data_IF_235070434058
#
_entry.id   IF_235070434058
#
_cell.length_a   1.000
_cell.length_b   1.000
_cell.length_c   1.000
_cell.angle_alpha   90.00
_cell.angle_beta   90.00
_cell.angle_gamma   90.00
#
_symmetry.space_group_name_H-M   'P 1'
#
loop_
_entity.id
_entity.type
_entity.pdbx_description
1 polymer ?
#
# COMPACT_ATOMS: atom_id res chain seq x y z
N UNK A 1 -34.34 -25.70 -7.94
CA UNK A 1 -34.08 -24.73 -8.38
C UNK A 1 -33.46 -23.84 -7.24
N UNK A 2 -31.84 -23.47 -7.40
CA UNK A 2 -31.54 -23.10 -6.83
C UNK A 2 -31.61 -21.40 -6.75
N UNK A 3 -32.57 -20.80 -6.08
CA UNK A 3 -32.67 -19.73 -6.00
C UNK A 3 -31.98 -18.95 -4.78
N UNK A 4 -30.82 -18.20 -5.38
CA UNK A 4 -29.90 -17.80 -4.49
C UNK A 4 -31.03 -16.37 -3.64
N UNK A 5 -32.05 -16.48 -3.57
CA UNK A 5 -32.35 -14.97 -2.91
C UNK A 5 -32.16 -14.84 -1.47
N UNK A 6 -31.36 -15.53 -0.69
CA UNK A 6 -31.04 -15.88 0.81
C UNK A 6 -29.75 -14.86 0.81
N UNK A 7 -29.03 -14.86 -0.55
CA UNK A 7 -27.41 -14.43 -0.57
C UNK A 7 -27.93 -12.21 -0.95
N UNK A 8 -27.38 -11.38 0.24
CA UNK A 8 -27.07 -10.49 -0.28
C UNK A 8 -25.66 -10.74 -1.56
N UNK A 9 -24.69 -10.95 -1.31
CA UNK A 9 -23.41 -10.74 -2.12
C UNK A 9 -22.28 -12.05 -1.94
N UNK A 10 -21.56 -12.20 -2.94
CA UNK A 10 -20.47 -13.39 -2.75
C UNK A 10 -19.43 -13.37 -3.04
N UNK A 11 -18.37 -13.16 -2.09
CA UNK A 11 -16.87 -12.49 -2.53
C UNK A 11 -16.17 -13.24 -3.96
N UNK A 12 -16.16 -12.32 -5.05
CA UNK A 12 -15.57 -13.08 -6.25
C UNK A 12 -14.54 -14.35 -6.34
N UNK A 13 -13.23 -13.90 -5.69
CA UNK A 13 -12.47 -14.66 -5.68
C UNK A 13 -12.15 -16.29 -4.39
N UNK A 14 -13.40 -16.24 -3.81
CA UNK A 14 -13.58 -17.29 -2.65
C UNK A 14 -14.81 -17.95 -2.33
N UNK A 15 -16.40 -17.14 -3.08
CA UNK A 15 -17.03 -17.68 -3.46
C UNK A 15 -17.87 -17.52 -1.70
N UNK A 16 -17.52 -17.15 -1.11
CA UNK A 16 -17.64 -16.73 0.13
C UNK A 16 -19.35 -16.24 0.42
N UNK A 17 -20.52 -16.92 1.19
CA UNK A 17 -21.81 -16.07 0.64
C UNK A 17 -21.98 -15.23 1.60
N UNK A 18 -22.72 -13.72 1.94
CA UNK A 18 -23.01 -13.08 2.53
C UNK A 18 -24.59 -13.24 2.45
N UNK A 19 -25.31 -13.36 3.93
CA UNK A 19 -26.72 -13.29 3.88
C UNK A 19 -27.73 -12.34 4.36
N UNK A 20 -29.28 -12.34 3.92
CA UNK A 20 -29.83 -10.94 4.27
C UNK A 20 -29.57 -10.90 5.94
N UNK A 21 -30.05 -10.14 5.96
CA UNK A 21 -29.90 -9.97 7.51
C UNK A 21 -31.05 -10.54 8.42
N UNK A 22 -32.17 -10.73 8.06
CA UNK A 22 -33.25 -11.98 8.95
C UNK A 22 -32.76 -12.96 9.13
N UNK A 23 -31.34 -13.88 8.24
CA UNK A 23 -31.00 -14.79 8.65
C UNK A 23 -29.38 -14.27 9.90
N UNK A 24 -29.08 -13.07 10.09
CA UNK A 24 -28.09 -13.13 10.92
C UNK A 24 -28.49 -13.63 12.56
N UNK A 25 -29.70 -13.65 13.00
CA UNK A 25 -30.09 -14.16 14.14
C UNK A 25 -29.78 -15.48 14.07
N UNK A 26 -29.36 -16.73 13.12
CA UNK A 26 -28.85 -17.88 13.35
C UNK A 26 -27.43 -17.86 12.88
N UNK A 27 -26.29 -16.75 13.18
CA UNK A 27 -24.80 -16.68 13.75
C UNK A 27 -24.96 -16.82 14.94
N UNK A 28 -24.10 -17.97 15.04
CA UNK A 28 -23.24 -18.18 16.49
C UNK A 28 -22.79 -16.83 17.21
N UNK A 29 -22.70 -15.57 16.26
CA UNK A 29 -21.66 -14.40 16.82
C UNK A 29 -22.21 -13.07 16.95
N UNK A 30 -23.68 -13.53 16.39
CA UNK A 30 -24.29 -12.13 16.38
C UNK A 30 -25.54 -12.22 17.27
N UNK A 31 -26.35 -12.95 17.90
CA UNK A 31 -26.61 -13.17 19.57
C UNK A 31 -26.14 -13.25 20.82
N UNK A 32 -24.36 -13.91 20.44
CA UNK A 32 -23.72 -14.35 21.30
C UNK A 32 -24.05 -13.60 22.57
N UNK A 33 -24.40 -14.21 23.49
CA UNK A 33 -24.34 -13.89 25.26
C UNK A 33 -23.46 -13.10 25.67
N UNK A 34 -21.96 -13.62 25.27
CA UNK A 34 -20.74 -13.11 25.44
C UNK A 34 -20.16 -12.10 24.04
N UNK A 35 -19.63 -11.00 24.12
CA UNK A 35 -18.86 -10.32 23.17
C UNK A 35 -17.69 -11.12 22.74
N UNK A 36 -17.78 -10.96 21.54
CA UNK A 36 -16.19 -11.21 20.86
C UNK A 36 -15.06 -10.68 20.92
N UNK A 37 -13.84 -11.72 21.55
CA UNK A 37 -12.55 -10.99 21.52
C UNK A 37 -11.44 -10.49 20.84
N UNK A 38 -11.50 -9.34 20.33
CA UNK A 38 -10.89 -9.24 18.32
C UNK A 38 -9.85 -8.34 18.69
N UNK A 39 -8.70 -8.24 18.19
CA UNK A 39 -7.27 -7.53 18.38
C UNK A 39 -7.53 -6.48 17.45
N UNK A 40 -6.69 -5.32 17.93
CA UNK A 40 -7.17 -3.66 16.91
C UNK A 40 -6.79 -3.94 15.73
N UNK A 41 -5.79 -5.03 15.42
CA UNK A 41 -5.78 -4.71 14.04
C UNK A 41 -6.55 -5.43 12.82
N UNK A 42 -6.90 -6.69 13.34
CA UNK A 42 -7.81 -7.23 12.71
C UNK A 42 -9.23 -6.44 12.35
N UNK A 43 -9.83 -6.58 13.78
CA UNK A 43 -10.88 -4.70 13.91
C UNK A 43 -11.01 -3.86 12.87
N UNK A 44 -9.59 -3.26 12.94
CA UNK A 44 -9.52 -2.45 11.98
C UNK A 44 -9.76 -2.63 10.60
N UNK A 45 -9.22 -3.81 10.01
CA UNK A 45 -9.20 -4.50 8.47
C UNK A 45 -10.70 -4.84 8.56
N UNK A 46 -11.23 -5.51 9.57
CA UNK A 46 -12.73 -5.92 9.36
C UNK A 46 -13.53 -4.95 9.37
N UNK A 47 -13.60 -3.37 9.88
CA UNK A 47 -14.54 -2.39 9.64
C UNK A 47 -14.35 -1.82 8.28
N UNK A 48 -13.32 -1.66 7.62
CA UNK A 48 -13.26 -1.29 6.61
C UNK A 48 -13.82 -2.34 5.44
N UNK A 49 -13.56 -3.42 5.72
CA UNK A 49 -13.89 -4.55 4.63
C UNK A 49 -15.94 -4.74 5.04
N UNK A 50 -16.05 -4.36 6.43
CA UNK A 50 -17.76 -4.54 6.59
C UNK A 50 -18.31 -3.32 6.00
N UNK A 51 -17.59 -2.41 6.32
CA UNK A 51 -18.07 -1.02 5.66
C UNK A 51 -18.20 -0.45 3.68
N UNK A 52 -17.16 -1.29 3.07
CA UNK A 52 -17.62 -2.00 1.65
C UNK A 52 -18.09 -2.83 1.38
N UNK A 53 -18.84 -3.69 2.38
CA UNK A 53 -19.80 -4.57 2.30
C UNK A 53 -21.33 -4.26 2.76
N UNK A 54 -21.11 -3.27 3.72
CA UNK A 54 -22.41 -2.98 4.01
C UNK A 54 -23.23 -1.49 3.27
N UNK A 55 -22.29 -0.90 2.72
CA UNK A 55 -22.33 -0.25 1.90
C UNK A 55 -22.56 -0.32 0.34
N UNK A 56 -22.26 -1.57 -0.32
CA UNK A 56 -22.81 -1.84 -1.68
C UNK A 56 -23.78 -2.69 -1.94
N UNK A 57 -24.13 -3.90 -0.79
CA UNK A 57 -24.97 -4.62 -0.33
C UNK A 57 -26.03 -4.52 0.25
N UNK A 58 -25.92 -3.89 1.17
CA UNK A 58 -26.93 -3.42 2.57
C UNK A 58 -27.98 -2.34 2.54
N UNK A 59 -27.64 -1.61 1.19
CA UNK A 59 -27.84 -0.23 1.36
C UNK A 59 -29.29 0.14 1.42
N UNK A 60 -29.93 0.70 2.15
CA UNK A 60 -31.30 0.89 2.82
C UNK A 60 -31.87 0.07 3.81
N UNK A 61 -31.19 -1.04 4.22
CA UNK A 61 -31.67 -1.71 5.66
C UNK A 61 -30.82 -0.77 6.57
N UNK A 62 -31.51 -0.88 8.10
CA UNK A 62 -30.89 -0.23 8.99
C UNK A 62 -29.56 -0.96 10.01
N UNK A 63 -29.40 -2.13 8.82
CA UNK A 63 -28.44 -2.70 9.57
C UNK A 63 -27.24 -2.41 9.09
N UNK A 64 -25.97 -2.22 9.61
CA UNK A 64 -24.91 -1.39 10.05
C UNK A 64 -24.07 -2.78 11.16
N UNK A 65 -23.32 -3.76 10.41
CA UNK A 65 -23.17 -4.92 11.15
C UNK A 65 -22.09 -4.96 11.08
N UNK A 66 -20.63 -5.42 11.67
CA UNK A 66 -19.24 -5.62 12.00
C UNK A 66 -19.44 -7.02 11.41
N UNK A 67 -18.75 -7.19 9.88
CA UNK A 67 -18.49 -8.36 9.45
C UNK A 67 -17.07 -9.43 10.08
N UNK A 68 -16.92 -10.23 10.34
CA UNK A 68 -15.62 -11.05 10.84
C UNK A 68 -15.43 -11.90 9.58
N UNK A 69 -14.96 -11.46 8.94
CA UNK A 69 -15.16 -12.58 7.32
C UNK A 69 -16.34 -12.35 6.85
N UNK A 70 -17.36 -13.15 6.70
CA UNK A 70 -18.83 -13.59 6.50
C UNK A 70 -19.24 -13.75 7.95
N UNK A 71 -19.12 -13.52 9.16
CA UNK A 71 -19.72 -13.66 10.49
C UNK A 71 -20.17 -12.25 10.68
N UNK A 72 -21.48 -11.87 10.85
CA UNK A 72 -22.11 -10.67 11.14
C UNK A 72 -21.91 -10.93 13.15
N UNK A 73 -21.23 -9.67 13.30
CA UNK A 73 -21.23 -9.48 14.91
C UNK A 73 -21.71 -8.27 15.64
N UNK A 74 -22.10 -8.41 16.86
CA UNK A 74 -22.44 -7.50 17.34
C UNK A 74 -22.08 -6.55 18.40
N UNK A 75 -21.38 -7.31 19.11
CA UNK A 75 -21.06 -7.04 20.23
C UNK A 75 -19.08 -7.30 20.39
N UNK A 76 -18.52 -6.38 20.62
CA UNK A 76 -16.93 -6.78 20.59
C UNK A 76 -15.95 -6.52 21.88
N UNK A 77 -15.10 -7.43 22.47
CA UNK A 77 -14.22 -6.88 23.63
C UNK A 77 -13.14 -6.55 23.35
N UNK A 78 -12.39 -5.73 23.65
CA UNK A 78 -10.60 -5.42 22.81
C UNK A 78 -10.20 -5.10 24.42
N UNK A 79 -8.93 -5.66 24.53
CA UNK A 79 -7.91 -5.20 25.73
C UNK A 79 -6.89 -4.27 25.20
N UNK A 80 -6.42 -3.22 25.83
CA UNK A 80 -5.23 -2.78 25.66
C UNK A 80 -4.96 -1.19 26.24
N UNK A 81 -3.85 -0.70 25.90
CA UNK A 81 -3.36 0.45 26.99
C UNK A 81 -3.62 1.57 26.19
N UNK A 82 -4.14 2.70 26.85
CA UNK A 82 -4.79 3.68 26.17
C UNK A 82 -3.65 4.41 26.16
N UNK A 83 -3.48 4.71 24.80
CA UNK A 83 -2.33 5.75 23.76
C UNK A 83 -2.45 7.22 24.07
N UNK A 84 -3.59 7.09 24.25
CA UNK A 84 -3.94 8.58 24.18
C UNK A 84 -5.45 8.96 24.18
N UNK A 85 -5.94 10.12 24.76
CA UNK A 85 -7.63 10.16 25.10
C UNK A 85 -7.78 12.31 24.88
N UNK A 86 -8.91 12.62 24.85
CA UNK A 86 -9.46 13.40 24.90
C UNK A 86 -10.95 13.86 25.14
N UNK A 87 -11.52 14.72 25.78
CA UNK A 87 -12.87 15.14 25.91
C UNK A 87 -13.68 15.63 24.63
N UNK A 88 -15.06 15.46 24.58
CA UNK A 88 -15.53 16.17 23.15
C UNK A 88 -16.84 16.29 23.71
N UNK A 89 -17.26 17.61 23.68
CA UNK A 89 -19.15 17.97 23.70
C UNK A 89 -19.44 17.51 22.49
N UNK A 90 -20.31 16.65 22.71
CA UNK A 90 -21.13 16.48 21.40
C UNK A 90 -22.81 16.32 21.75
N UNK A 91 -23.55 16.92 21.43
CA UNK A 91 -24.98 16.97 21.44
C UNK A 91 -25.78 17.22 22.94
N UNK A 92 -24.88 18.01 23.72
CA UNK A 92 -24.95 18.27 25.28
C UNK A 92 -24.64 17.19 25.80
N UNK A 93 -23.68 16.38 25.45
CA UNK A 93 -23.32 15.54 26.39
C UNK A 93 -21.45 15.68 26.27
N UNK A 94 -21.23 14.80 27.17
CA UNK A 94 -19.34 14.86 26.99
C UNK A 94 -19.40 13.26 26.72
N UNK A 95 -18.45 13.37 26.08
CA UNK A 95 -17.81 11.99 25.51
C UNK A 95 -16.27 11.60 25.33
N UNK A 96 -15.77 10.73 26.04
CA UNK A 96 -14.56 10.58 25.97
C UNK A 96 -14.27 10.13 24.54
N UNK A 97 -12.67 10.51 24.05
CA UNK A 97 -12.38 9.57 22.85
C UNK A 97 -10.85 9.32 22.64
N UNK A 98 -11.01 7.99 23.36
CA UNK A 98 -9.58 7.59 23.18
C UNK A 98 -8.80 6.34 21.83
N UNK A 99 -7.84 6.30 22.36
CA UNK A 99 -7.32 5.09 21.59
C UNK A 99 -6.49 3.68 22.63
N UNK A 100 -6.45 3.12 21.99
CA UNK A 100 -5.56 1.66 22.99
C UNK A 100 -4.67 1.00 21.77
N UNK A 101 -3.94 0.88 22.65
CA UNK A 101 -2.55 -0.45 22.00
C UNK A 101 -2.62 -1.61 22.61
N UNK A 102 -2.89 -2.47 21.56
CA UNK A 102 -2.97 -4.21 22.14
C UNK A 102 -1.99 -4.73 22.01
N UNK A 103 -1.13 -4.20 21.64
CA UNK A 103 0.37 -4.73 21.11
C UNK A 103 0.21 -5.27 19.66
N UNK A 104 -0.77 -5.32 18.87
CA UNK A 104 -0.80 -5.91 17.56
C UNK A 104 -0.16 -4.56 16.70
N UNK A 105 0.47 -5.32 15.92
CA UNK A 105 1.36 -4.45 14.57
C UNK A 105 0.14 -3.94 13.98
N UNK A 106 0.18 -2.44 14.21
CA UNK A 106 -0.55 -1.58 12.67
C UNK A 106 0.25 -1.53 11.32
N UNK A 107 0.23 -2.60 10.91
CA UNK A 107 0.55 -2.76 9.29
C UNK A 107 -0.26 -2.14 8.02
N UNK A 108 -1.12 -1.21 8.41
CA UNK A 108 -1.96 -0.94 7.49
C UNK A 108 -0.72 0.63 6.77
N UNK A 109 -0.35 0.32 5.76
CA UNK A 109 0.71 1.32 5.13
C UNK A 109 -0.21 2.40 3.97
N UNK A 110 -1.36 2.34 4.27
CA UNK A 110 -2.22 3.15 3.41
C UNK A 110 -3.03 4.29 4.19
N UNK A 111 -2.50 5.09 3.54
CA UNK A 111 -2.47 6.86 3.71
C UNK A 111 -3.96 7.71 4.98
N UNK A 112 -4.64 6.40 4.98
CA UNK A 112 -6.38 7.05 4.93
C UNK A 112 -6.73 5.58 5.85
N UNK A 113 -5.91 4.78 6.73
CA UNK A 113 -6.32 4.07 7.77
C UNK A 113 -6.66 5.10 8.52
N UNK A 114 -7.54 5.59 8.62
CA UNK A 114 -8.61 6.22 10.13
C UNK A 114 -8.22 5.48 11.10
N UNK A 115 -7.36 5.78 11.90
CA UNK A 115 -7.29 5.17 13.48
C UNK A 115 -8.34 5.22 13.88
N UNK A 116 -8.31 3.79 14.65
CA UNK A 116 -10.06 3.30 15.41
C UNK A 116 -10.02 3.81 16.79
N UNK A 117 -10.89 4.92 17.03
CA UNK A 117 -11.36 5.71 17.95
C UNK A 117 -12.67 4.94 18.69
N UNK A 118 -12.41 5.34 19.97
CA UNK A 118 -12.89 4.81 21.10
C UNK A 118 -14.03 5.29 21.60
N UNK A 119 -15.15 5.20 21.34
CA UNK A 119 -16.00 6.59 22.09
C UNK A 119 -17.26 5.83 23.50
N UNK A 120 -16.53 6.88 24.61
CA UNK A 120 -17.43 6.49 25.78
C UNK A 120 -18.17 7.80 26.14
N UNK A 121 -19.05 7.51 26.47
CA UNK A 121 -19.89 8.50 27.43
C UNK A 121 -19.25 8.71 28.63
N UNK A 122 -19.18 10.09 29.06
CA UNK A 122 -18.44 10.38 30.08
C UNK A 122 -19.29 9.33 31.37
N UNK A 123 -20.48 9.61 31.58
CA UNK A 123 -21.28 8.89 32.72
C UNK A 123 -20.85 7.30 32.87
N UNK A 124 -20.23 6.60 31.81
CA UNK A 124 -20.10 5.60 31.57
C UNK A 124 -18.73 5.44 32.62
N UNK A 125 -17.71 5.49 32.59
CA UNK A 125 -16.28 6.15 32.97
C UNK A 125 -16.21 6.60 34.19
N UNK A 126 -17.19 7.75 34.27
CA UNK A 126 -16.92 7.98 35.76
C UNK A 126 -17.80 6.80 36.88
N UNK A 127 -19.09 6.14 36.61
CA UNK A 127 -19.76 5.06 37.04
C UNK A 127 -18.88 4.07 37.70
N UNK A 128 -17.98 3.63 36.42
CA UNK A 128 -16.51 2.29 36.67
C UNK A 128 -15.45 2.97 37.71
N UNK A 129 -15.06 3.99 37.22
CA UNK A 129 -13.95 4.72 38.26
C UNK A 129 -14.15 4.93 39.42
N UNK A 130 -15.58 5.34 39.89
CA UNK A 130 -16.12 5.81 40.92
C UNK A 130 -15.18 6.96 41.40
N UNK A 131 -15.45 7.96 40.14
CA UNK A 131 -14.29 8.97 40.50
C UNK A 131 -15.34 10.10 40.33
N UNK A 132 -15.34 10.88 41.20
CA UNK A 132 -16.08 12.94 41.07
C UNK A 132 -15.47 13.43 39.97
N UNK A 133 -14.58 13.71 39.69
CA UNK A 133 -13.48 14.21 38.47
C UNK A 133 -13.26 13.19 37.66
N UNK A 134 -13.12 13.54 36.24
CA UNK A 134 -12.99 12.69 35.19
C UNK A 134 -11.40 12.05 35.76
N UNK A 135 -11.17 10.87 35.56
CA UNK A 135 -9.42 10.40 35.87
C UNK A 135 -8.80 10.53 34.89
N UNK A 136 -7.86 10.58 34.94
CA UNK A 136 -6.45 10.50 33.74
C UNK A 136 -6.38 9.14 33.68
N UNK A 137 -6.79 8.46 32.24
CA UNK A 137 -6.86 7.01 32.26
C UNK A 137 -5.54 6.54 30.63
N UNK A 138 -4.63 7.50 31.07
CA UNK A 138 -3.42 7.54 29.94
C UNK A 138 -2.77 6.34 30.30
N UNK A 139 -2.30 5.43 29.66
CA UNK A 139 -1.30 4.69 29.99
C UNK A 139 -2.08 3.15 31.08
N UNK A 140 -3.24 3.71 30.74
CA UNK A 140 -3.95 2.58 31.93
C UNK A 140 -4.05 1.25 30.85
N UNK A 141 -4.42 -0.23 31.01
CA UNK A 141 -4.83 -1.07 30.50
C UNK A 141 -6.24 -0.86 30.44
N UNK A 142 -7.42 -1.16 29.46
CA UNK A 142 -8.24 -1.15 29.86
C UNK A 142 -9.29 -2.68 28.71
N UNK A 143 -10.06 -3.10 29.74
CA UNK A 143 -10.99 -3.77 28.82
C UNK A 143 -12.04 -3.01 28.63
N UNK A 144 -12.71 -2.77 27.08
CA UNK A 144 -13.90 -1.88 26.43
C UNK A 144 -14.31 -3.04 25.83
N UNK A 145 -15.70 -3.14 26.14
CA UNK A 145 -16.41 -4.09 25.27
C UNK A 145 -17.55 -2.74 24.16
N UNK A 146 -18.28 -2.87 23.23
CA UNK A 146 -18.34 -1.81 22.45
C UNK A 146 -19.21 -2.59 21.29
N UNK A 147 -19.92 -1.63 20.44
CA UNK A 147 -20.36 -2.06 19.45
C UNK A 147 -19.58 -0.80 18.15
N UNK A 148 -19.14 -1.80 17.03
CA UNK A 148 -18.36 -1.05 15.72
C UNK A 148 -19.69 -0.12 15.01
N UNK A 149 -19.39 0.97 14.87
CA UNK A 149 -19.62 1.76 13.74
C UNK A 149 -18.96 2.34 12.92
N UNK A 150 -19.30 1.43 11.83
CA UNK A 150 -18.83 0.86 10.69
C UNK A 150 -18.71 2.53 9.76
N UNK A 151 -19.97 3.35 10.34
CA UNK A 151 -19.63 4.62 9.28
C UNK A 151 -18.65 5.85 9.69
N UNK A 152 -18.41 5.55 11.29
CA UNK A 152 -17.43 6.38 11.49
C UNK A 152 -16.40 6.15 11.65
N UNK A 153 -15.92 5.10 12.00
CA UNK A 153 -14.77 3.65 12.32
C UNK A 153 -14.22 4.32 13.76
N UNK A 154 -16.02 4.15 14.44
CA UNK A 154 -15.60 4.60 15.86
C UNK A 154 -16.08 3.21 16.69
N UNK A 155 -15.32 2.97 17.65
CA UNK A 155 -16.36 1.97 18.97
C UNK A 155 -17.12 2.52 19.33
N UNK A 156 -18.36 2.54 19.54
CA UNK A 156 -19.42 3.01 21.01
C UNK A 156 -19.65 1.83 21.98
N UNK A 157 -18.56 2.74 23.31
CA UNK A 157 -18.48 1.76 24.38
C UNK A 157 -19.40 1.58 25.14
N UNK A 158 -19.86 0.35 25.41
CA UNK A 158 -21.06 0.60 26.11
C UNK A 158 -20.58 -0.02 27.76
N UNK A 159 -19.01 -0.62 27.87
CA UNK A 159 -18.40 -0.84 29.27
C UNK A 159 -16.68 -1.00 29.14
N UNK A 160 -16.52 -0.27 30.34
CA UNK A 160 -15.01 0.14 30.49
C UNK A 160 -14.43 -0.33 31.63
N UNK A 161 -13.81 -1.75 31.90
CA UNK A 161 -12.88 -2.20 33.10
C UNK A 161 -11.37 -2.08 32.99
N UNK A 162 -11.01 -1.61 34.41
CA UNK A 162 -9.51 -1.49 34.37
C UNK A 162 -8.68 -2.80 34.32
N UNK A 163 -7.87 -3.73 33.58
CA UNK A 163 -6.99 -4.71 33.36
C UNK A 163 -5.66 -4.65 34.48
N UNK A 164 -5.94 -5.48 35.48
CA UNK A 164 -5.28 -4.91 36.81
C UNK A 164 -3.59 -6.15 36.61
N UNK A 165 -3.81 -6.87 35.67
CA UNK A 165 -2.94 -8.42 35.79
C UNK A 165 -2.62 -8.44 34.20
N UNK A 166 -1.39 -8.53 33.91
CA UNK A 166 -0.60 -9.11 32.57
C UNK A 166 -0.93 -10.57 32.07
N UNK A 167 -1.20 -11.67 32.85
CA UNK A 167 -1.76 -12.52 33.20
C UNK A 167 -3.51 -12.96 32.39
N UNK A 168 -4.64 -11.71 32.56
CA UNK A 168 -5.49 -11.59 31.94
C UNK A 168 -5.00 -10.89 30.57
N UNK A 169 -3.94 -10.49 30.59
CA UNK A 169 -4.13 -9.41 28.90
C UNK A 169 -3.45 -10.86 27.62
N UNK A 170 -2.86 -11.67 28.61
CA UNK A 170 -2.21 -13.29 27.87
C UNK A 170 -3.32 -13.82 27.49
N UNK A 171 -4.29 -14.17 28.71
CA UNK A 171 -5.81 -15.19 28.35
C UNK A 171 -6.62 -14.14 27.40
N UNK A 172 -6.78 -12.71 27.22
CA UNK A 172 -7.55 -12.12 26.38
C UNK A 172 -6.22 -12.48 24.85
N UNK A 173 -5.44 -12.19 24.69
CA UNK A 173 -4.45 -12.65 23.15
C UNK A 173 -5.21 -14.18 23.44
N UNK A 174 -5.14 -15.20 23.70
CA UNK A 174 -5.00 -16.32 23.65
C UNK A 174 -6.43 -16.48 23.28
N UNK A 175 -7.37 -15.60 24.10
CA UNK A 175 -9.01 -16.14 23.23
C UNK A 175 -9.03 -15.75 21.67
N UNK A 176 -8.83 -14.63 21.86
CA UNK A 176 -8.92 -13.73 20.52
C UNK A 176 -7.82 -14.65 19.51
N UNK A 177 -7.28 -15.12 19.98
CA UNK A 177 -6.37 -15.50 18.57
C UNK A 177 -7.43 -17.28 18.55
N UNK A 178 -7.85 -17.35 19.27
CA UNK A 178 -8.95 -18.37 18.76
C UNK A 178 -9.78 -18.37 18.45
N UNK A 179 -10.43 -17.57 18.67
CA UNK A 179 -11.57 -16.72 17.94
C UNK A 179 -11.67 -16.19 16.76
N UNK A 180 -10.28 -15.55 16.45
CA UNK A 180 -9.96 -15.20 14.98
C UNK A 180 -9.83 -16.37 14.10
N UNK A 181 -9.56 -17.74 14.73
CA UNK A 181 -9.65 -18.86 14.11
C UNK A 181 -10.76 -19.66 13.69
N UNK A 182 -11.73 -19.48 14.51
CA UNK A 182 -12.93 -19.54 14.48
C UNK A 182 -13.77 -19.19 13.21
N UNK A 183 -13.34 -17.72 13.34
CA UNK A 183 -14.16 -16.52 12.48
C UNK A 183 -13.51 -16.85 10.87
N UNK A 184 -12.21 -17.16 11.09
CA UNK A 184 -11.93 -16.91 9.47
C UNK A 184 -12.51 -18.50 9.08
N UNK A 185 -13.52 -19.18 9.53
CA UNK A 185 -13.87 -20.29 8.64
C UNK A 185 -15.15 -19.47 8.47
N UNK A 186 -15.26 -19.76 6.57
CA UNK A 186 -16.90 -19.34 5.93
C UNK A 186 -17.85 -19.39 7.38
N UNK A 187 -18.82 -18.62 7.27
CA UNK A 187 -20.15 -19.23 8.08
C UNK A 187 -21.16 -19.47 6.64
N UNK A 188 -21.29 -20.79 6.81
CA UNK A 188 -22.37 -21.77 6.10
C UNK A 188 -24.03 -21.60 6.83
N UNK A 189 -24.93 -21.69 6.20
CA UNK A 189 -26.19 -21.77 7.01
C UNK A 189 -26.33 -23.16 6.33
N UNK A 190 -27.05 -23.54 7.66
CA UNK A 190 -27.97 -24.79 7.38
C UNK A 190 -29.00 -24.83 6.30
N UNK A 191 -29.06 -25.61 5.38
CA UNK A 191 -30.00 -25.54 4.20
C UNK A 191 -31.59 -25.72 5.11
N UNK A 192 -32.06 -26.56 6.18
CA UNK A 192 -33.08 -26.32 6.93
C UNK A 192 -33.16 -25.44 7.75
N UNK A 193 -32.88 -24.11 7.80
CA UNK A 193 -32.66 -23.34 8.27
C UNK A 193 -33.98 -22.42 7.19
N UNK A 194 -33.06 -22.42 5.64
CA UNK A 194 -33.70 -21.67 4.32
C UNK A 194 -35.36 -22.19 4.41
N UNK A 195 -35.61 -23.35 4.34
CA UNK A 195 -36.46 -24.10 3.78
C UNK A 195 -37.94 -23.21 4.33
N UNK A 196 -38.52 -22.99 5.39
CA UNK A 196 -39.26 -21.58 6.10
C UNK A 196 -39.59 -20.80 5.24
N UNK A 197 -38.12 -19.87 5.07
CA UNK A 197 -38.19 -18.70 4.44
C UNK A 197 -38.64 -18.55 2.86
N UNK A 198 -38.22 -19.68 2.20
CA UNK A 198 -38.84 -19.89 0.83
C UNK A 198 -40.16 -19.97 0.95
N UNK A 199 -40.73 -21.13 1.49
CA UNK A 199 -41.92 -21.63 1.79
C UNK A 199 -43.31 -20.31 1.88
N UNK A 200 -42.80 -19.26 2.99
CA UNK A 200 -43.53 -17.89 2.58
C UNK A 200 -42.99 -17.28 1.93
N UNK A 201 -42.31 -16.95 1.08
CA UNK A 201 -42.57 -16.18 -0.41
C UNK A 201 -43.40 -16.65 -1.12
N UNK A 202 -43.82 -17.89 -1.49
CA UNK A 202 -44.77 -18.58 -2.93
C UNK A 202 -46.28 -18.35 -2.21
N UNK A 203 -46.40 -18.17 -0.66
CA UNK A 203 -47.87 -18.08 -0.92
C UNK A 203 -48.11 -16.76 -0.56
N UNK A 204 -47.46 -15.77 -0.40
CA UNK A 204 -47.77 -14.44 -0.74
C UNK A 204 -48.41 -13.81 -1.86
N UNK A 205 -48.02 -14.75 -2.73
CA UNK A 205 -48.18 -14.09 -4.72
C UNK A 205 -49.62 -13.94 -5.16
N UNK A 206 -50.49 -14.53 -4.10
CA UNK A 206 -51.63 -14.75 -4.71
C UNK A 206 -52.31 -13.76 -4.36
N UNK A 207 -52.05 -12.53 -4.23
CA UNK A 207 -52.80 -11.38 -4.11
C UNK A 207 -52.80 -9.82 -3.54
N UNK A 208 -52.31 -9.11 -5.13
CA UNK A 208 -52.71 -8.24 -5.43
C UNK A 208 -51.87 -7.68 -6.61
N UNK A 209 -52.88 -7.19 -7.85
CA UNK A 209 -52.90 -6.29 -8.32
C UNK A 209 -50.54 -6.00 -9.06
N UNK A 210 -51.10 -5.86 -10.62
CA UNK A 210 -49.67 -5.98 -11.45
C UNK A 210 -48.98 -4.60 -11.31
N UNK A 211 -48.21 -4.06 -10.73
CA UNK A 211 -47.21 -3.41 -10.49
C UNK A 211 -45.86 -3.65 -11.97
N UNK A 212 -46.29 -2.36 -12.44
CA UNK A 212 -45.60 -2.64 -13.70
C UNK A 212 -43.65 -1.88 -13.15
N UNK A 213 -43.19 -3.03 -12.94
CA UNK A 213 -41.41 -2.40 -12.79
C UNK A 213 -41.00 -2.36 -14.34
N UNK A 214 -40.52 -1.44 -14.38
CA UNK A 214 -40.01 -0.92 -15.46
C UNK A 214 -38.57 -0.82 -15.55
N UNK A 215 -37.81 -2.01 -15.98
CA UNK A 215 -36.45 -1.86 -16.07
C UNK A 215 -36.15 -0.42 -17.01
N UNK A 216 -35.51 -0.07 -16.86
CA UNK A 216 -34.73 1.53 -17.50
C UNK A 216 -34.31 0.98 -18.73
N UNK A 217 -34.58 1.32 -20.12
CA UNK A 217 -34.17 0.72 -21.39
C UNK A 217 -33.38 2.38 -21.65
N UNK A 218 -32.40 1.87 -22.22
CA UNK A 218 -31.18 2.56 -22.65
C UNK A 218 -31.69 3.78 -23.69
N UNK A 219 -31.85 5.29 -23.05
CA UNK A 219 -32.15 6.30 -24.41
C UNK A 219 -30.94 6.27 -24.99
N UNK A 220 -30.56 5.97 -26.27
CA UNK A 220 -29.17 6.98 -27.17
C UNK A 220 -30.06 8.52 -27.73
N UNK A 221 -29.02 8.95 -27.71
CA UNK A 221 -28.85 10.24 -28.83
C UNK A 221 -28.91 11.52 -28.46
N UNK A 222 -28.11 12.02 -27.68
CA UNK A 222 -27.60 14.03 -27.12
C UNK A 222 -26.27 13.86 -26.67
N UNK A 223 -25.36 14.14 -27.07
CA UNK A 223 -24.04 14.72 -26.77
C UNK A 223 -23.94 14.90 -25.55
N UNK A 224 -23.06 14.01 -24.34
CA UNK A 224 -22.19 14.61 -23.93
C UNK A 224 -21.33 13.62 -22.94
N UNK A 225 -20.14 13.33 -23.57
CA UNK A 225 -19.19 11.84 -23.05
C UNK A 225 -19.66 11.78 -21.85
N UNK A 226 -19.21 10.66 -21.05
CA UNK A 226 -19.49 10.63 -19.86
C UNK A 226 -18.08 10.58 -18.76
N UNK A 227 -18.03 11.06 -17.70
CA UNK A 227 -16.70 11.33 -16.80
C UNK A 227 -15.45 10.05 -16.85
N UNK A 228 -16.12 8.53 -17.14
CA UNK A 228 -15.61 7.57 -17.13
C UNK A 228 -14.62 7.60 -18.62
N UNK A 229 -15.58 7.94 -19.53
CA UNK A 229 -14.67 7.59 -21.13
C UNK A 229 -13.84 9.04 -21.18
N UNK A 230 -13.94 9.85 -20.23
CA UNK A 230 -12.56 11.22 -20.88
C UNK A 230 -11.23 10.71 -19.99
N UNK A 231 -11.85 9.69 -18.81
CA UNK A 231 -10.31 9.01 -17.93
C UNK A 231 -9.81 8.00 -18.97
N UNK A 232 -10.34 7.60 -20.25
CA UNK A 232 -9.68 6.35 -20.81
C UNK A 232 -9.26 7.18 -22.04
N UNK A 233 -8.57 8.48 -21.79
CA UNK A 233 -8.02 9.42 -22.97
C UNK A 233 -6.43 9.05 -22.83
N UNK A 234 -5.15 8.93 -23.28
CA UNK A 234 -4.39 8.27 -23.41
C UNK A 234 -2.57 8.70 -22.61
N UNK A 235 -3.34 9.50 -21.84
CA UNK A 235 -2.04 10.39 -20.69
C UNK A 235 -1.91 9.42 -19.31
N UNK A 236 -3.08 8.48 -19.28
CA UNK A 236 -3.29 8.02 -17.91
C UNK A 236 -2.51 6.72 -17.53
N UNK A 237 -2.57 5.84 -18.44
CA UNK A 237 -1.79 4.71 -18.86
C UNK A 237 -0.28 4.66 -18.60
N UNK A 238 0.29 5.65 -18.32
CA UNK A 238 1.51 5.89 -17.93
C UNK A 238 2.19 5.81 -16.68
N UNK A 239 1.34 5.97 -15.52
CA UNK A 239 1.11 6.40 -14.29
C UNK A 239 0.26 5.55 -13.39
N UNK A 240 0.29 4.13 -13.19
CA UNK A 240 -0.58 2.99 -12.65
C UNK A 240 0.85 2.62 -12.70
N UNK A 241 1.46 2.05 -11.47
CA UNK A 241 2.32 1.15 -10.65
C UNK A 241 1.68 0.24 -10.22
N UNK A 242 1.09 -0.68 -10.96
CA UNK A 242 0.83 -1.83 -9.73
C UNK A 242 1.94 -2.90 -9.76
N UNK A 243 2.47 -3.24 -8.56
CA UNK A 243 3.53 -4.26 -8.15
C UNK A 243 2.90 -5.22 -7.27
N UNK A 244 3.15 -6.67 -7.97
CA UNK A 244 2.56 -7.86 -7.84
C UNK A 244 3.69 -8.46 -6.60
N UNK A 245 2.74 -9.12 -5.47
CA UNK A 245 4.15 -9.52 -4.36
C UNK A 245 4.23 -11.24 -4.91
N UNK A 246 5.39 -11.36 -5.57
CA UNK A 246 5.76 -12.20 -5.42
C UNK A 246 7.77 -12.15 -4.96
N UNK A 247 7.88 -12.05 -3.95
CA UNK A 247 9.34 -12.23 -3.67
C UNK A 247 10.13 -13.04 -4.52
N UNK A 248 10.83 -13.15 -5.70
CA UNK A 248 12.01 -14.11 -6.00
C UNK A 248 12.87 -14.11 -5.32
N UNK A 249 13.29 -14.76 -4.23
CA UNK A 249 14.75 -14.87 -3.45
C UNK A 249 15.51 -15.26 -4.48
N UNK A 250 17.06 -14.39 -4.94
CA UNK A 250 17.70 -14.37 -5.11
C UNK A 250 19.35 -14.39 -4.54
N UNK A 251 20.20 -14.64 -4.28
CA UNK A 251 21.18 -14.75 -3.82
C UNK A 251 22.35 -13.48 -3.72
N UNK A 252 22.74 -13.35 -2.80
CA UNK A 252 24.31 -12.60 -2.98
C UNK A 252 24.73 -11.34 -3.64
N UNK A 253 24.19 -10.47 -3.62
CA UNK A 253 25.71 -9.08 -4.23
C UNK A 253 26.14 -8.04 -3.15
N UNK A 254 27.05 -8.17 -2.48
CA UNK A 254 27.94 -7.57 -1.80
C UNK A 254 28.56 -6.74 -2.38
N UNK A 255 27.88 -5.01 -2.37
CA UNK A 255 28.69 -3.71 -2.75
C UNK A 255 29.09 -3.29 -0.78
N UNK A 256 30.57 -3.33 -0.37
CA UNK A 256 30.94 -2.74 0.18
C UNK A 256 30.75 -1.23 0.46
N UNK A 257 30.23 -0.71 1.23
CA UNK A 257 30.18 0.59 1.34
C UNK A 257 31.41 1.13 2.27
N UNK A 258 32.81 1.83 2.06
CA UNK A 258 34.06 2.07 2.63
C UNK A 258 32.94 3.55 3.51
N UNK A 259 33.57 3.54 4.91
CA UNK A 259 34.02 4.69 5.49
C UNK A 259 34.59 6.11 4.99
N UNK A 260 34.33 7.25 5.18
CA UNK A 260 34.91 8.24 4.58
C UNK A 260 36.37 8.19 5.80
N UNK A 261 37.46 8.91 5.36
CA UNK A 261 38.75 8.71 5.63
C UNK A 261 38.64 9.61 6.98
N UNK A 262 39.44 9.11 7.96
CA UNK A 262 40.27 9.71 9.20
C UNK A 262 41.79 9.91 8.50
N UNK A 263 42.40 10.97 9.03
CA UNK A 263 43.30 11.80 8.61
C UNK A 263 44.43 10.42 9.50
N UNK A 264 45.77 10.38 8.52
CA UNK A 264 47.21 10.11 8.95
C UNK A 264 47.26 8.51 9.30
N UNK A 265 48.67 7.99 8.97
CA UNK A 265 50.00 8.16 8.42
C UNK A 265 50.08 6.73 7.79
N UNK A 266 51.35 6.90 6.78
CA UNK A 266 52.68 6.29 6.71
C UNK A 266 53.02 4.68 6.58
N UNK A 267 52.41 3.70 5.49
CA UNK A 267 53.73 3.97 4.83
C UNK A 267 53.34 1.67 3.94
N UNK A 268 53.99 1.68 2.85
CA UNK A 268 55.21 0.93 2.64
C UNK A 268 54.32 -0.65 2.25
N UNK A 269 54.46 -1.58 1.16
CA UNK A 269 55.19 -1.86 0.17
C UNK A 269 54.69 -3.41 -0.46
N UNK A 270 54.81 -3.25 -1.85
CA UNK A 270 55.46 -4.74 -2.84
C UNK A 270 54.49 -5.90 -2.14
N UNK A 271 54.44 -7.05 -2.87
CA UNK A 271 54.27 -7.70 -4.38
C UNK A 271 54.24 -8.98 -5.01
N UNK A 272 53.39 -9.64 -6.07
CA UNK A 272 53.23 -10.53 -6.83
C UNK A 272 52.94 -11.64 -5.97
N UNK A 273 52.06 -12.61 -6.34
CA UNK A 273 53.09 -14.18 -7.28
C UNK A 273 51.52 -14.60 -7.37
N UNK A 274 51.56 -15.25 -8.45
CA UNK A 274 50.69 -16.54 -9.67
C UNK A 274 50.50 -18.10 -9.09
N UNK A 275 49.40 -18.65 -9.41
CA UNK A 275 49.43 -19.89 -9.84
C UNK A 275 48.86 -20.79 -8.82
N UNK A 276 47.79 -21.85 -9.14
CA UNK A 276 47.74 -23.01 -8.81
C UNK A 276 46.51 -23.80 -9.89
N UNK A 277 46.65 -23.99 -10.95
CA UNK A 277 45.97 -25.22 -11.74
C UNK A 277 45.86 -26.34 -10.61
N UNK A 278 45.07 -27.14 -10.70
CA UNK A 278 44.76 -28.90 -11.44
C UNK A 278 43.27 -29.57 -11.29
N UNK A 279 42.86 -30.35 -11.96
CA UNK A 279 42.05 -31.33 -11.91
C UNK A 279 40.76 -31.40 -12.06
N UNK A 280 40.86 -31.43 -13.61
CA UNK A 280 39.57 -32.24 -14.50
C UNK A 280 39.83 -33.53 -14.55
N UNK A 281 38.72 -34.35 -13.80
CA UNK A 281 38.74 -35.77 -14.65
C UNK A 281 37.27 -36.22 -14.61
N UNK A 282 37.35 -36.72 -15.85
CA UNK A 282 35.82 -37.54 -16.72
C UNK A 282 35.28 -38.76 -16.02
N UNK A 283 34.43 -38.55 -15.57
CA UNK A 283 33.86 -40.35 -15.84
C UNK A 283 32.80 -40.02 -16.80
N UNK A 284 32.01 -40.27 -17.79
CA UNK A 284 30.86 -40.72 -18.79
C UNK A 284 29.79 -41.86 -18.00
N UNK A 285 28.90 -41.78 -17.49
CA UNK A 285 27.85 -42.96 -17.69
C UNK A 285 26.67 -42.38 -17.56
N UNK A 286 25.91 -43.02 -18.81
CA UNK A 286 24.23 -42.65 -18.94
C UNK A 286 23.31 -41.99 -19.54
N UNK A 287 23.38 -41.36 -21.17
CA UNK A 287 22.02 -40.89 -21.04
C UNK A 287 20.80 -41.43 -20.92
N UNK A 288 20.13 -40.83 -20.35
CA UNK A 288 18.70 -40.73 -19.97
C UNK A 288 18.21 -39.12 -20.21
N UNK A 289 17.03 -39.65 -21.80
CA UNK A 289 16.66 -37.93 -22.10
C UNK A 289 15.53 -37.81 -21.34
N UNK A 290 15.49 -36.77 -20.67
CA UNK A 290 14.96 -35.96 -20.21
C UNK A 290 14.68 -34.97 -21.01
N UNK A 291 13.17 -34.64 -21.27
CA UNK A 291 13.17 -33.71 -22.01
C UNK A 291 13.20 -32.59 -20.88
N UNK A 292 14.23 -32.00 -20.43
CA UNK A 292 13.67 -30.58 -19.84
C UNK A 292 12.86 -29.33 -20.38
N UNK A 293 11.76 -29.53 -20.15
CA UNK A 293 11.07 -28.09 -20.26
C UNK A 293 11.82 -26.77 -20.31
N UNK A 294 12.18 -26.22 -21.33
CA UNK A 294 12.56 -25.21 -21.22
C UNK A 294 11.79 -23.90 -20.56
N UNK A 295 11.71 -23.93 -19.15
CA UNK A 295 11.25 -23.07 -18.50
C UNK A 295 11.74 -21.76 -19.45
N UNK A 296 11.30 -21.24 -20.08
CA UNK A 296 10.38 -19.84 -20.43
C UNK A 296 11.32 -18.85 -19.15
N UNK A 297 11.95 -18.11 -19.01
CA UNK A 297 12.41 -17.41 -17.95
C UNK A 297 11.07 -16.60 -17.84
N UNK A 298 10.46 -16.02 -16.31
CA UNK A 298 9.56 -15.66 -16.57
C UNK A 298 9.57 -14.26 -16.74
N UNK A 299 8.68 -13.48 -17.37
CA UNK A 299 8.79 -12.31 -18.25
C UNK A 299 9.02 -11.56 -17.37
N UNK A 300 9.68 -11.07 -16.99
CA UNK A 300 9.85 -9.55 -16.07
C UNK A 300 9.19 -8.73 -16.69
N UNK A 301 8.02 -8.28 -16.54
CA UNK A 301 7.09 -7.42 -16.58
C UNK A 301 7.64 -6.06 -16.37
N UNK A 302 8.63 -5.46 -16.94
CA UNK A 302 9.15 -4.14 -16.90
C UNK A 302 8.49 -2.86 -16.82
N UNK A 303 7.66 -2.83 -15.83
CA UNK A 303 7.26 -1.27 -16.33
C UNK A 303 7.94 -0.32 -16.48
N UNK A 304 7.14 0.53 -17.50
CA UNK A 304 7.81 1.61 -17.90
C UNK A 304 8.84 2.87 -16.84
N UNK A 305 7.96 3.26 -15.57
CA UNK A 305 8.08 3.12 -14.18
C UNK A 305 9.47 2.87 -13.65
N UNK A 306 9.40 1.29 -13.81
CA UNK A 306 10.66 0.63 -13.14
C UNK A 306 11.69 1.04 -13.94
N UNK A 307 11.88 1.29 -15.44
CA UNK A 307 12.78 2.00 -16.25
C UNK A 307 13.31 3.20 -16.24
N UNK A 308 12.24 4.32 -15.95
CA UNK A 308 12.58 5.54 -15.78
C UNK A 308 13.24 5.71 -14.47
N UNK A 309 13.30 5.00 -13.36
CA UNK A 309 13.97 5.19 -11.93
C UNK A 309 14.90 4.46 -11.98
N UNK A 310 15.43 3.12 -12.50
CA UNK A 310 16.98 2.74 -12.79
C UNK A 310 17.58 3.19 -13.59
N UNK A 311 17.19 3.89 -14.87
CA UNK A 311 18.20 4.86 -15.65
C UNK A 311 18.53 6.30 -14.84
N UNK A 312 17.66 6.95 -14.05
CA UNK A 312 17.60 7.96 -13.54
C UNK A 312 19.23 7.46 -12.26
N UNK A 313 18.55 6.64 -11.68
CA UNK A 313 19.88 6.14 -10.93
C UNK A 313 21.33 5.74 -11.21
N UNK A 314 21.09 5.42 -12.48
CA UNK A 314 22.32 5.15 -12.88
C UNK A 314 22.98 6.24 -13.26
N UNK A 315 22.50 7.18 -14.02
CA UNK A 315 22.74 8.48 -14.35
C UNK A 315 23.18 9.31 -13.26
N UNK A 316 22.05 9.15 -12.31
CA UNK A 316 22.91 9.81 -10.35
C UNK A 316 24.20 9.42 -10.16
N UNK A 317 24.81 8.12 -10.29
CA UNK A 317 25.86 7.25 -9.57
C UNK A 317 27.08 7.54 -10.61
N UNK A 318 27.26 7.53 -11.97
CA UNK A 318 27.72 8.01 -12.71
C UNK A 318 29.16 9.08 -12.34
N UNK A 319 30.35 8.52 -12.32
CA UNK A 319 31.42 9.71 -11.89
C UNK A 319 31.60 10.32 -12.82
N UNK A 320 30.81 10.42 -14.23
CA UNK A 320 31.60 11.67 -14.73
C UNK A 320 30.38 12.62 -14.97
N UNK A 321 30.59 14.09 -15.24
CA UNK A 321 29.51 15.07 -15.60
C UNK A 321 29.20 14.92 -16.46
N UNK A 322 29.73 14.38 -17.59
CA UNK A 322 29.23 14.07 -19.26
C UNK A 322 29.41 12.67 -19.51
N UNK A 323 28.69 12.09 -20.58
CA UNK A 323 28.68 11.09 -21.46
C UNK A 323 28.40 11.75 -22.95
N UNK A 324 28.70 10.61 -23.69
CA UNK A 324 28.02 10.05 -24.71
C UNK A 324 26.67 9.79 -24.77
N UNK A 325 26.16 9.68 -25.66
CA UNK A 325 25.06 9.44 -26.43
C UNK A 325 24.78 7.88 -26.74
N UNK A 326 26.39 7.56 -27.10
CA UNK A 326 26.46 6.16 -27.59
C UNK A 326 27.21 5.38 -26.41
N UNK A 327 27.91 6.16 -25.54
CA UNK A 327 28.09 5.57 -24.38
C UNK A 327 26.64 5.22 -22.87
N UNK A 328 26.23 6.14 -23.32
CA UNK A 328 24.71 5.95 -22.66
C UNK A 328 24.21 5.18 -22.90
N UNK A 329 23.97 4.97 -24.12
CA UNK A 329 23.07 3.60 -24.72
C UNK A 329 23.57 2.19 -25.21
N UNK A 330 24.59 2.33 -24.99
CA UNK A 330 25.81 0.77 -25.13
C UNK A 330 25.72 0.76 -23.23
N UNK A 331 25.33 1.38 -22.17
CA UNK A 331 25.38 0.64 -20.88
C UNK A 331 24.58 -0.99 -20.90
N UNK A 332 25.44 -1.48 -20.19
CA UNK A 332 24.69 -3.21 -20.32
C UNK A 332 23.06 -3.20 -19.26
N UNK A 333 22.80 -2.37 -18.24
CA UNK A 333 21.35 -2.13 -17.73
C UNK A 333 20.70 -1.78 -18.63
N UNK A 334 21.08 -0.23 -19.07
CA UNK A 334 20.15 0.17 -19.66
C UNK A 334 19.68 -0.51 -21.45
N UNK A 335 20.47 -1.08 -21.64
CA UNK A 335 20.09 -1.67 -22.56
C UNK A 335 19.13 -2.98 -22.36
N UNK A 336 19.22 -3.77 -21.58
CA UNK A 336 18.60 -4.61 -21.35
C UNK A 336 17.06 -4.34 -20.45
N UNK A 337 16.90 -3.05 -19.93
CA UNK A 337 15.35 -2.22 -20.08
C UNK A 337 15.11 -2.13 -21.22
N UNK A 338 15.71 -1.64 -22.31
CA UNK A 338 14.96 -0.89 -23.35
C UNK A 338 14.66 -2.30 -24.33
N UNK A 339 15.45 -3.49 -24.12
CA UNK A 339 14.89 -4.89 -24.83
C UNK A 339 13.55 -4.68 -24.12
N UNK A 340 13.49 -5.25 -22.77
CA UNK A 340 12.15 -5.42 -22.77
C UNK A 340 10.94 -4.68 -22.44
N UNK A 341 11.50 -3.40 -22.77
CA UNK A 341 10.04 -2.07 -22.93
C UNK A 341 9.98 -2.32 -24.55
N UNK A 342 10.84 -2.63 -25.20
CA UNK A 342 10.54 -2.84 -26.61
C UNK A 342 10.02 -3.81 -26.95
N UNK A 343 10.11 -4.70 -26.80
CA UNK A 343 8.71 -6.09 -26.56
C UNK A 343 7.70 -5.59 -26.25
N UNK A 344 7.53 -5.39 -25.16
CA UNK A 344 5.96 -4.52 -25.14
C UNK A 344 5.38 -4.27 -26.02
N UNK A 345 6.03 -2.87 -26.41
CA UNK A 345 6.07 -2.18 -27.44
C UNK A 345 5.85 -2.65 -28.66
N UNK A 346 6.44 -3.70 -29.02
CA UNK A 346 6.53 -4.28 -30.42
C UNK A 346 5.23 -5.14 -30.53
N UNK A 347 4.66 -5.75 -29.35
CA UNK A 347 3.36 -6.07 -29.26
C UNK A 347 1.80 -5.59 -29.12
N UNK A 348 2.17 -3.87 -28.92
CA UNK A 348 0.90 -3.71 -28.88
C UNK A 348 1.01 -2.53 -30.31
N UNK A 349 1.95 -3.05 -31.48
CA UNK A 349 2.07 -2.42 -32.57
C UNK A 349 0.46 -2.35 -32.99
N UNK A 350 0.07 -1.18 -33.45
CA UNK A 350 -1.45 -1.29 -34.63
C UNK A 350 -0.75 -2.00 -36.23
N UNK A 351 -1.37 -2.38 -36.69
CA UNK A 351 -1.43 -3.37 -38.61
C UNK A 351 -1.17 -1.97 -39.80
N UNK A 352 -1.31 -0.61 -39.03
CA UNK A 352 -1.13 0.48 -39.98
C UNK A 352 0.03 1.36 -39.88
N UNK A 353 0.97 0.79 -38.84
CA UNK A 353 2.25 1.82 -38.39
C UNK A 353 3.29 0.97 -37.65
N UNK A 354 4.19 -0.31 -38.77
CA UNK A 354 5.21 -0.91 -38.15
C UNK A 354 6.26 -0.52 -38.38
N UNK A 355 6.97 -0.51 -37.20
CA UNK A 355 8.07 0.30 -36.74
C UNK A 355 8.90 -0.72 -36.68
N UNK A 356 10.38 -0.97 -36.99
CA UNK A 356 11.08 -1.94 -36.74
C UNK A 356 11.46 -1.81 -35.27
N UNK A 357 12.09 -3.17 -34.65
CA UNK A 357 12.79 -2.98 -33.19
C UNK A 357 13.77 -2.27 -32.87
N UNK A 358 14.66 -1.57 -34.10
CA UNK A 358 15.38 -1.32 -33.53
C UNK A 358 14.86 0.85 -33.38
N UNK A 359 13.46 1.13 -34.42
CA UNK A 359 13.08 2.15 -34.71
C UNK A 359 12.58 2.32 -33.17
N UNK A 360 11.36 1.12 -32.58
CA UNK A 360 11.29 1.71 -31.27
C UNK A 360 11.95 1.68 -30.55
N UNK A 361 12.91 0.91 -30.19
CA UNK A 361 14.53 1.19 -28.97
C UNK A 361 14.84 2.51 -29.01
N UNK A 362 15.19 3.10 -30.86
CA UNK A 362 15.77 4.25 -30.39
C UNK A 362 14.66 5.88 -30.30
N UNK A 363 13.41 4.86 -30.57
CA UNK A 363 12.04 6.11 -30.13
C UNK A 363 12.22 6.13 -28.39
N UNK A 364 12.09 4.97 -27.82
CA UNK A 364 12.15 4.52 -26.72
C UNK A 364 13.27 5.56 -25.50
N UNK A 365 14.40 5.57 -26.20
CA UNK A 365 15.14 5.97 -25.88
C UNK A 365 15.45 7.99 -25.63
N UNK A 366 15.29 8.31 -27.13
CA UNK A 366 14.58 10.02 -27.41
C UNK A 366 14.23 10.31 -26.98
N UNK A 367 12.67 9.52 -26.65
CA UNK A 367 11.60 9.94 -25.85
C UNK A 367 11.58 10.24 -24.25
N UNK A 368 12.49 9.14 -23.54
CA UNK A 368 13.11 9.54 -22.47
C UNK A 368 13.86 10.98 -22.32
N UNK A 369 15.09 10.57 -23.13
CA UNK A 369 16.00 12.03 -22.88
C UNK A 369 15.72 13.11 -23.10
N UNK A 370 14.55 13.12 -23.80
CA UNK A 370 13.65 14.86 -23.95
C UNK A 370 13.25 14.86 -23.24
N UNK A 371 12.31 13.99 -22.24
CA UNK A 371 11.41 14.11 -21.08
C UNK A 371 12.76 14.71 -19.71
N UNK A 372 13.81 14.26 -19.83
CA UNK A 372 14.81 14.22 -18.94
C UNK A 372 15.23 15.89 -19.28
N UNK A 373 15.41 16.45 -20.52
CA UNK A 373 15.61 17.68 -21.11
C UNK A 373 14.57 19.01 -21.04
N UNK A 374 13.14 18.18 -21.10
CA UNK A 374 12.18 19.43 -20.47
C UNK A 374 12.30 19.72 -18.93
N UNK A 375 12.54 18.60 -18.04
CA UNK A 375 12.45 18.47 -16.77
C UNK A 375 13.64 19.18 -16.02
N UNK A 376 14.69 19.87 -16.82
CA UNK A 376 16.02 20.40 -16.73
C UNK A 376 17.17 19.54 -15.84
N UNK A 377 16.91 18.83 -15.77
CA UNK A 377 17.94 17.77 -15.10
C UNK A 377 18.87 17.69 -16.41
N UNK A 378 18.89 17.90 -17.82
CA UNK A 378 20.37 17.12 -18.71
C UNK A 378 20.08 17.90 -19.39
N UNK A 379 21.19 18.40 -19.98
CA UNK A 379 21.42 19.25 -21.18
C UNK A 379 22.48 18.62 -22.37
N UNK A 380 21.49 18.42 -23.78
CA UNK A 380 22.14 17.90 -24.78
C UNK A 380 22.57 18.82 -25.48
N UNK A 381 24.15 18.66 -25.66
CA UNK A 381 24.83 19.79 -26.85
C UNK A 381 24.29 20.26 -27.85
N UNK A 382 24.40 21.38 -28.47
CA UNK A 382 24.27 21.37 -30.04
C UNK A 382 24.59 20.73 -30.86
N UNK A 383 25.60 19.93 -31.25
CA UNK A 383 26.21 18.38 -31.92
C UNK A 383 25.69 17.50 -31.31
N UNK A 384 24.14 17.22 -31.00
CA UNK A 384 23.89 16.07 -30.49
C UNK A 384 24.06 14.85 -29.47
N UNK A 385 25.80 15.16 -29.30
CA UNK A 385 26.45 13.82 -29.18
C UNK A 385 27.05 13.52 -28.00
N UNK A 386 26.87 15.03 -27.26
CA UNK A 386 26.97 14.62 -25.28
C UNK A 386 26.01 15.52 -24.59
N UNK A 387 26.10 14.59 -23.91
CA UNK A 387 24.81 14.65 -22.62
C UNK A 387 25.69 15.67 -21.35
N UNK A 388 25.12 16.80 -21.33
CA UNK A 388 25.78 17.47 -19.55
C UNK A 388 24.45 17.46 -18.19
N UNK A 389 25.14 16.36 -17.64
CA UNK A 389 24.84 15.66 -16.52
C UNK A 389 24.81 17.18 -15.07
N UNK A 390 25.48 17.89 -15.21
CA UNK A 390 26.10 18.88 -14.49
C UNK A 390 24.81 19.32 -13.61
N UNK A 391 23.47 19.68 -13.90
CA UNK A 391 22.56 19.86 -13.49
C UNK A 391 21.72 18.55 -12.47
N UNK A 392 21.78 17.79 -12.60
CA UNK A 392 21.08 16.81 -12.40
C UNK A 392 22.34 16.16 -11.37
N UNK A 393 23.34 16.19 -11.27
CA UNK A 393 24.83 15.94 -10.14
C UNK A 393 24.10 16.70 -9.00
N UNK A 394 24.40 18.55 -9.48
CA UNK A 394 24.20 19.12 -8.33
C UNK A 394 22.89 19.26 -7.35
N UNK A 395 21.84 18.68 -8.30
CA UNK A 395 20.30 18.56 -7.43
C UNK A 395 20.44 17.14 -6.41
N UNK A 396 21.01 16.03 -7.24
CA UNK A 396 21.19 14.78 -6.40
C UNK A 396 22.28 15.11 -5.21
N UNK A 397 22.95 15.91 -5.57
CA UNK A 397 24.25 16.02 -4.02
C UNK A 397 23.46 16.91 -3.26
N UNK A 398 22.71 17.78 -3.39
CA UNK A 398 21.77 18.85 -2.92
C UNK A 398 20.89 17.72 -1.84
N UNK A 399 20.49 16.70 -2.74
CA UNK A 399 19.29 16.06 -2.03
C UNK A 399 19.28 15.11 -1.15
N UNK A 400 20.77 14.56 -1.11
CA UNK A 400 21.48 13.36 -0.49
C UNK A 400 22.08 14.40 0.93
N UNK A 401 22.56 15.53 0.33
CA UNK A 401 23.48 15.60 2.00
C UNK A 401 22.07 16.55 2.83
N UNK A 402 21.03 17.00 1.85
CA UNK A 402 19.89 17.35 2.70
C UNK A 402 19.01 16.56 3.64
N UNK A 403 18.71 15.38 2.90
CA UNK A 403 17.87 14.25 3.53
C UNK A 403 18.98 13.63 4.29
N UNK A 404 20.06 13.51 4.04
CA UNK A 404 21.23 13.05 5.42
C UNK A 404 21.14 13.96 6.67
N UNK A 405 21.74 14.76 6.02
CA UNK A 405 21.29 15.81 7.68
C UNK A 405 20.06 15.71 8.13
N UNK A 406 18.87 15.96 7.87
CA UNK A 406 17.51 15.52 8.37
C UNK A 406 17.35 14.18 8.76
N UNK A 407 17.40 13.07 8.10
CA UNK A 407 17.34 11.62 8.65
C UNK A 407 18.78 11.84 10.16
N UNK A 408 19.12 12.40 9.98
CA UNK A 408 20.56 12.62 11.32
C UNK A 408 20.08 13.17 12.29
N UNK A 409 19.05 14.29 11.91
CA UNK A 409 18.34 14.93 13.23
C UNK A 409 17.09 14.22 13.67
N UNK A 410 16.86 12.98 13.14
CA UNK A 410 15.31 12.23 13.03
C UNK A 410 14.20 13.23 12.35
N UNK A 411 14.29 14.07 11.98
CA UNK A 411 13.33 14.76 11.59
C UNK A 411 12.26 14.51 10.51
N UNK A 412 10.93 14.49 11.41
CA UNK A 412 9.80 13.61 11.16
C UNK A 412 9.14 14.30 9.55
N UNK A 413 9.21 15.27 9.21
CA UNK A 413 8.96 16.07 8.04
C UNK A 413 9.93 16.97 7.21
N UNK A 414 10.32 17.25 6.18
CA UNK A 414 11.01 17.83 5.64
C UNK A 414 10.45 18.56 4.25
N UNK A 415 10.47 20.40 4.76
CA UNK A 415 9.81 21.01 3.66
C UNK A 415 10.61 21.50 2.46
N UNK A 416 10.27 20.81 1.27
CA UNK A 416 10.89 21.09 0.25
C UNK A 416 10.88 22.20 -0.75
N UNK A 417 10.74 23.45 -0.54
CA UNK A 417 10.43 25.02 -1.19
C UNK A 417 11.34 24.74 -2.59
N UNK A 418 10.64 24.30 -3.83
CA UNK A 418 10.98 24.55 -5.44
C UNK A 418 11.48 25.73 -5.55
N UNK A 419 11.42 26.92 -5.71
CA UNK A 419 11.90 28.37 -5.63
C UNK A 419 13.29 28.45 -4.94
N UNK A 420 13.17 27.80 -3.33
CA UNK A 420 14.55 28.04 -2.76
C UNK A 420 15.63 26.94 -3.66
N UNK A 421 15.28 26.20 -3.54
CA UNK A 421 16.33 24.94 -4.91
C UNK A 421 16.88 25.39 -5.85
N UNK A 422 16.12 25.95 -6.65
CA UNK A 422 15.87 26.50 -7.73
C UNK A 422 17.08 28.14 -7.60
N UNK A 423 16.90 28.66 -7.03
CA UNK A 423 18.05 29.88 -6.03
C UNK A 423 19.05 29.52 -6.39
N UNK A 424 19.06 28.11 -5.21
CA UNK A 424 20.16 28.04 -4.26
C UNK A 424 21.32 26.76 -5.42
N UNK A 425 21.00 26.41 -6.19
CA UNK A 425 21.21 25.72 -7.49
C UNK A 425 21.59 26.43 -8.32
N UNK A 426 21.23 27.41 -8.48
CA UNK A 426 21.20 28.54 -9.94
C UNK A 426 20.84 27.47 -11.44
N UNK A 427 19.83 26.82 -11.28
CA UNK A 427 19.31 26.34 -12.31
C UNK A 427 17.84 26.48 -12.42
N UNK A 428 17.96 27.58 -13.11
CA UNK A 428 16.09 27.91 -13.46
C UNK A 428 15.11 27.02 -13.57
N UNK A 429 15.61 26.13 -14.66
CA UNK A 429 14.45 25.36 -16.17
C UNK A 429 14.23 24.13 -15.10
N UNK A 430 14.19 24.21 -14.00
CA UNK A 430 14.11 22.73 -13.10
C UNK A 430 12.67 22.81 -12.87
N UNK A 431 12.19 21.70 -13.20
CA UNK A 431 10.85 21.70 -12.83
C UNK A 431 10.39 20.65 -11.26
N UNK A 432 8.89 21.06 -10.93
CA UNK A 432 8.63 20.26 -9.72
C UNK A 432 9.20 19.02 -9.74
N UNK A 433 8.36 18.27 -10.98
CA UNK A 433 8.61 17.01 -10.80
C UNK A 433 9.80 16.56 -10.40
N UNK A 434 10.65 17.29 -11.25
CA UNK A 434 12.54 17.05 -11.70
C UNK A 434 13.00 16.88 -9.86
N UNK A 435 12.38 17.87 -9.45
CA UNK A 435 13.22 17.70 -7.90
C UNK A 435 12.13 16.87 -7.26
N UNK A 436 11.20 16.34 -7.06
CA UNK A 436 10.80 15.51 -6.41
C UNK A 436 11.34 13.96 -6.97
N UNK A 437 10.97 14.08 -8.39
CA UNK A 437 11.61 12.32 -8.79
C UNK A 437 13.36 12.15 -8.37
N UNK A 438 14.42 13.66 -8.00
CA UNK A 438 15.22 13.14 -7.46
C UNK A 438 15.40 13.17 -5.84
N UNK A 439 14.45 13.57 -5.05
CA UNK A 439 14.36 13.37 -3.66
C UNK A 439 13.76 11.93 -3.76
N UNK A 440 12.98 11.30 -4.23
CA UNK A 440 12.18 9.92 -4.42
C UNK A 440 13.44 9.05 -4.62
N UNK A 441 14.20 9.21 -6.00
CA UNK A 441 15.03 8.48 -5.96
C UNK A 441 16.75 8.53 -4.78
N UNK A 442 16.53 9.31 -4.38
CA UNK A 442 17.41 9.74 -3.42
C UNK A 442 17.13 9.10 -2.04
N UNK A 443 16.04 8.92 -1.74
CA UNK A 443 15.22 8.42 -0.45
C UNK A 443 15.59 6.73 -0.52
N UNK A 444 14.99 6.17 -2.16
CA UNK A 444 15.07 4.86 -2.45
C UNK A 444 16.54 4.47 -2.20
N UNK A 445 17.56 4.92 -2.59
CA UNK A 445 19.29 4.61 -2.39
C UNK A 445 19.47 4.76 -0.86
N UNK A 446 18.65 5.81 0.24
CA UNK A 446 19.31 5.77 1.07
C UNK A 446 18.90 4.74 2.24
N UNK A 447 17.20 4.31 1.70
CA UNK A 447 17.02 3.11 2.54
C UNK A 447 17.55 1.66 1.94
N UNK A 448 17.72 1.55 0.73
CA UNK A 448 18.85 0.55 0.35
C UNK A 448 19.93 0.46 1.11
N UNK A 449 20.46 1.07 1.51
CA UNK A 449 21.63 1.33 2.37
C UNK A 449 21.80 0.86 3.90
N UNK A 450 20.63 1.57 4.14
CA UNK A 450 20.60 1.40 6.18
C UNK A 450 18.63 0.91 5.92
N UNK A 451 18.42 -0.49 5.61
CA UNK A 451 17.16 -0.78 5.84
C UNK A 451 16.47 -0.70 6.93
N UNK A 452 16.82 -0.99 8.29
CA UNK A 452 16.47 -0.95 9.35
C UNK A 452 16.45 0.95 10.03
N UNK A 453 16.68 1.84 9.38
CA UNK A 453 16.40 2.98 9.86
C UNK A 453 15.13 3.88 9.52
N UNK A 454 14.77 3.53 8.25
CA UNK A 454 13.47 4.25 8.34
C UNK A 454 12.44 3.19 7.87
N UNK A 455 11.28 3.35 8.84
CA UNK A 455 10.18 2.28 7.97
C UNK A 455 9.15 2.84 7.72
N UNK A 456 8.91 3.78 7.07
CA UNK A 456 8.04 4.27 5.63
C UNK A 456 8.43 5.91 5.24
N UNK A 457 8.05 6.39 4.12
CA UNK A 457 8.19 7.84 3.94
C UNK A 457 6.97 8.12 2.99
N UNK A 458 6.97 9.63 2.53
CA UNK A 458 5.83 9.82 1.66
C UNK A 458 6.10 11.18 1.18
N UNK A 459 5.67 11.45 0.37
CA UNK A 459 5.88 13.26 -0.28
C UNK A 459 4.40 14.00 -0.42
N UNK A 460 3.99 14.75 -0.02
CA UNK A 460 2.97 15.59 0.18
C UNK A 460 2.83 16.79 -1.07
N UNK A 461 2.47 16.49 -2.14
CA UNK A 461 2.02 17.82 -3.17
C UNK A 461 1.55 18.78 -1.78
N UNK A 462 2.05 19.73 -1.16
CA UNK A 462 1.32 20.47 -0.66
C UNK A 462 0.39 22.04 -1.66
N UNK A 463 1.40 22.26 -1.81
CA UNK A 463 0.95 23.76 -2.89
C UNK A 463 2.24 23.59 -4.14
N UNK A 464 1.60 24.62 -5.05
CA UNK A 464 2.53 24.86 -5.90
C UNK A 464 4.03 25.37 -5.93
N UNK A 465 4.65 25.69 -4.63
CA UNK A 465 5.32 26.05 -4.29
C UNK A 465 6.41 25.29 -3.04
N UNK A 466 6.07 24.56 -2.10
CA UNK A 466 5.99 23.48 -1.77
C UNK A 466 5.60 22.47 -1.58
N UNK A 467 6.96 21.08 -1.63
CA UNK A 467 6.36 20.01 -1.74
C UNK A 467 6.73 19.12 0.38
N UNK A 468 6.02 18.59 1.10
CA UNK A 468 6.31 18.07 2.22
C UNK A 468 6.72 16.62 2.25
N UNK A 469 8.00 16.18 2.69
CA UNK A 469 8.69 14.46 2.57
C UNK A 469 8.40 14.13 4.20
N UNK A 470 8.19 12.94 4.20
CA UNK A 470 7.41 12.80 5.74
C UNK A 470 8.33 11.37 5.86
N UNK A 471 8.89 11.49 6.91
CA UNK A 471 10.00 10.21 7.04
C UNK A 471 9.35 9.37 8.61
N UNK A 472 9.51 8.38 8.45
CA UNK A 472 8.98 7.65 9.53
C UNK A 472 10.24 6.50 10.19
N UNK A 473 10.94 7.02 10.99
CA UNK A 473 11.97 6.13 11.77
C UNK A 473 11.76 4.94 12.59
N UNK A 474 12.25 3.44 12.20
CA UNK A 474 11.75 2.31 12.85
C UNK A 474 12.11 2.28 14.21
#
# INVERSE_FOLDING_TARGET
MQTNDHIAYRTPDTDVPFYIPLLFKHNPFYNNKSPIPVLIHDLSIQIRQSRFICDNYYKGSNTQCLFLGNNPVNEIYVVGKVSSWKLKWIKNRDYLFFKLDDCTPIIDSEENAAELVFKCPKDTIMENFIATTMPDISGLVLNVIGTAQIQTNEIEVRSIVTFESFLEEISFWNEAMKQRKLLNTPWIIDPMILEPYFLTQENSNNKSSPLKIHTPRKHKKGENFTYIEQLQDENLRDELEITSPYFSSDPSFNFGFTNPPSIEEETTEFELIEASQSRIENKQIGNKLVFSETRVPPINVCNQAKFRSLLLQNLMILSTQSISLVELYQLPDFRSCIEAITIQQFQQQSLSDLKTVEEIKAGIFYDYLERLTKMGLITISTHGNLIDLKSLKQLSRYCQRRLSTLIRLQSLCINVDYNFIRQKLKISNLTKLAIISIYKETIKVFIKASPSLLKSWWIDLKNDTIALIHLEYS
#
